data_IF_852470359134
#
_entry.id   IF_852470359134
#
_cell.length_a   1.000
_cell.length_b   1.000
_cell.length_c   1.000
_cell.angle_alpha   90.00
_cell.angle_beta   90.00
_cell.angle_gamma   90.00
#
_symmetry.space_group_name_H-M   'P 1'
#
loop_
_entity.id
_entity.type
_entity.pdbx_description
1 polymer ?
#
# COMPACT_ATOMS: atom_id res chain seq x y z
N UNK A 1 1.35 -11.61 -5.93
CA UNK A 1 -0.39 -10.74 -5.34
C UNK A 1 -0.68 -11.49 -3.88
N UNK A 2 -0.95 -10.79 -3.20
CA UNK A 2 -1.60 -10.94 -1.98
C UNK A 2 -3.16 -10.91 -1.64
N UNK A 3 -4.13 -10.34 -2.79
CA UNK A 3 -5.42 -11.14 -3.24
C UNK A 3 -6.11 -9.71 -1.73
N UNK A 4 -5.71 -8.78 -1.53
CA UNK A 4 -5.93 -8.09 -0.92
C UNK A 4 -8.07 -7.63 -1.24
N UNK A 5 -8.03 -7.24 -2.23
CA UNK A 5 -9.12 -7.12 -3.28
C UNK A 5 -9.21 -5.58 -3.59
N UNK A 6 -7.93 -4.56 -2.97
CA UNK A 6 -7.85 -3.35 -3.00
C UNK A 6 -6.57 -3.17 -3.83
N UNK A 7 -5.97 -3.08 -5.03
CA UNK A 7 -4.66 -3.11 -5.59
C UNK A 7 -3.99 -1.71 -5.42
N UNK A 8 -3.08 -1.15 -5.01
CA UNK A 8 -2.35 0.24 -4.91
C UNK A 8 -0.93 -0.01 -5.26
N UNK A 9 -0.95 -0.89 -6.57
CA UNK A 9 0.76 -0.89 -6.70
C UNK A 9 1.12 0.32 -7.43
N UNK A 10 0.63 0.98 -8.07
CA UNK A 10 0.99 1.86 -9.25
C UNK A 10 1.48 3.02 -7.96
N UNK A 11 0.43 3.23 -6.92
CA UNK A 11 0.91 4.67 -5.49
C UNK A 11 2.30 4.12 -4.86
N UNK A 12 2.76 2.94 -4.50
CA UNK A 12 3.65 2.38 -3.41
C UNK A 12 5.09 1.42 -4.34
N UNK A 13 5.36 2.95 -5.36
CA UNK A 13 6.41 2.03 -6.05
C UNK A 13 6.93 0.81 -6.45
N UNK A 14 5.15 0.41 -7.31
CA UNK A 14 4.96 -0.97 -7.67
C UNK A 14 5.58 -2.36 -6.61
N UNK A 15 5.10 -2.05 -5.79
CA UNK A 15 5.25 -2.91 -4.41
C UNK A 15 4.17 -3.33 -3.63
N UNK A 16 3.64 -4.30 -3.39
CA UNK A 16 2.31 -4.75 -2.64
C UNK A 16 2.70 -4.31 -1.05
N UNK A 17 2.30 -4.05 -0.53
CA UNK A 17 2.30 -3.42 0.72
C UNK A 17 1.49 -4.52 1.77
N UNK A 18 0.81 -5.54 1.40
CA UNK A 18 0.04 -6.54 2.15
C UNK A 18 1.22 -7.33 2.37
N UNK A 19 2.66 -7.26 1.74
CA UNK A 19 3.75 -8.98 1.30
C UNK A 19 3.89 -8.31 2.61
N UNK A 20 4.01 -6.87 3.68
CA UNK A 20 4.36 -6.60 4.97
C UNK A 20 3.85 -7.67 5.99
N UNK A 21 4.72 -8.75 6.61
CA UNK A 21 4.05 -9.66 7.78
C UNK A 21 3.12 -9.46 8.83
N UNK A 22 3.14 -7.29 9.03
CA UNK A 22 2.24 -6.85 9.67
C UNK A 22 1.14 -6.92 8.52
N UNK A 23 1.12 -6.75 7.42
CA UNK A 23 0.34 -6.44 6.66
C UNK A 23 -0.55 -5.15 6.82
N UNK A 24 0.85 -3.27 6.95
CA UNK A 24 0.68 -2.29 6.66
C UNK A 24 0.61 -1.27 5.63
N UNK A 25 -0.73 -1.21 5.89
CA UNK A 25 -1.60 -0.46 4.38
C UNK A 25 -0.78 0.86 4.27
N UNK A 26 0.27 1.85 5.39
CA UNK A 26 0.30 3.43 4.88
C UNK A 26 1.85 3.06 6.09
N UNK A 27 3.11 3.02 4.81
CA UNK A 27 4.25 3.40 5.70
C UNK A 27 4.72 2.20 6.53
N UNK A 28 6.12 1.86 6.66
CA UNK A 28 6.62 1.40 7.59
C UNK A 28 6.16 1.06 9.21
N UNK A 29 6.45 -0.25 9.98
CA UNK A 29 5.81 -0.39 11.10
C UNK A 29 7.13 -0.04 12.11
N UNK A 30 7.97 1.34 12.03
CA UNK A 30 9.04 1.63 12.95
C UNK A 30 9.82 0.61 13.41
N UNK A 31 9.87 -0.90 13.28
CA UNK A 31 10.63 -1.96 13.26
C UNK A 31 11.14 -2.06 11.82
N UNK A 32 12.11 -1.29 11.21
CA UNK A 32 12.97 -1.85 10.45
C UNK A 32 14.15 -1.69 11.19
N UNK A 33 15.00 -2.57 10.60
CA UNK A 33 16.30 -2.73 11.38
C UNK A 33 17.32 -1.48 10.75
N UNK A 34 18.49 -1.26 11.05
CA UNK A 34 20.03 -0.33 10.79
C UNK A 34 20.18 -0.63 9.21
N UNK A 35 19.73 -2.25 9.44
CA UNK A 35 20.70 -2.99 7.72
C UNK A 35 19.02 -2.72 6.89
N UNK A 36 18.12 -2.03 6.79
CA UNK A 36 17.28 -1.90 5.88
C UNK A 36 15.66 -2.99 6.18
N UNK A 37 16.03 -4.25 6.90
CA UNK A 37 15.47 -5.30 6.36
C UNK A 37 14.17 -5.22 7.92
N UNK A 38 13.39 -6.27 7.67
CA UNK A 38 11.97 -6.46 8.49
C UNK A 38 12.22 -7.05 10.23
N UNK A 39 11.36 -6.01 11.35
CA UNK A 39 12.15 -7.22 12.69
C UNK A 39 11.67 -8.27 12.61
N UNK A 40 10.07 -8.80 12.06
CA UNK A 40 9.61 -9.76 11.78
C UNK A 40 10.65 -11.10 11.42
N UNK A 41 11.06 -10.77 10.12
CA UNK A 41 11.89 -11.97 8.95
C UNK A 41 13.21 -11.08 8.68
N UNK A 42 14.41 -11.60 8.95
CA UNK A 42 15.59 -10.67 9.54
C UNK A 42 15.83 -10.58 8.00
N UNK A 43 16.03 -11.88 7.21
CA UNK A 43 16.35 -11.55 5.85
C UNK A 43 15.69 -11.35 4.46
N UNK A 44 14.41 -10.27 5.01
CA UNK A 44 13.28 -9.84 4.32
C UNK A 44 13.57 -8.43 4.39
N UNK A 45 14.07 -7.28 3.30
CA UNK A 45 14.12 -6.17 3.22
C UNK A 45 12.87 -5.77 3.08
N UNK A 46 12.80 -4.50 3.95
CA UNK A 46 11.20 -3.61 5.09
C UNK A 46 10.62 -3.11 3.13
N UNK A 47 9.51 -3.98 3.00
CA UNK A 47 8.66 -3.65 1.90
C UNK A 47 8.06 -2.07 1.46
N UNK A 48 8.54 -1.33 2.24
CA UNK A 48 8.04 -0.29 2.40
C UNK A 48 9.69 0.78 1.57
N UNK A 49 10.31 0.21 2.51
CA UNK A 49 11.86 1.03 1.74
C UNK A 49 12.43 0.35 0.72
N UNK A 50 11.88 -0.85 -0.06
CA UNK A 50 12.19 -1.42 -1.31
C UNK A 50 10.69 -0.62 -1.89
N UNK A 51 9.71 -0.11 -1.64
CA UNK A 51 8.68 0.78 -2.37
C UNK A 51 9.42 2.16 -2.57
N UNK A 52 9.97 2.57 -1.65
CA UNK A 52 10.56 3.61 -1.87
C UNK A 52 11.99 3.82 -2.85
N UNK A 53 12.38 2.92 -2.82
CA UNK A 53 13.87 2.55 -3.27
C UNK A 53 13.06 2.42 -4.84
N UNK A 54 12.39 2.07 -5.07
CA UNK A 54 11.35 2.02 -6.57
C UNK A 54 11.13 2.89 -6.87
N UNK A 55 10.17 3.71 -6.20
CA UNK A 55 9.76 5.35 -6.53
C UNK A 55 10.40 5.94 -6.98
N UNK A 56 11.86 5.95 -6.31
CA UNK A 56 13.15 7.05 -6.82
C UNK A 56 13.80 6.25 -7.79
N UNK A 57 14.15 5.10 -8.10
CA UNK A 57 15.20 4.38 -9.15
C UNK A 57 14.21 4.31 -10.66
N UNK A 58 13.09 3.27 -10.13
CA UNK A 58 12.01 3.52 -11.59
C UNK A 58 11.51 4.45 -12.14
N UNK A 59 11.34 4.78 -13.80
CA UNK A 59 10.53 5.45 -14.58
C UNK A 59 9.83 5.36 -14.24
N UNK A 60 8.78 5.76 -13.41
CA UNK A 60 7.49 5.80 -13.28
C UNK A 60 6.78 7.23 -13.24
N UNK A 61 5.52 7.58 -13.75
CA UNK A 61 4.95 9.06 -13.95
C UNK A 61 4.79 9.75 -12.58
N UNK A 62 5.34 11.08 -12.76
CA UNK A 62 5.41 11.87 -11.71
C UNK A 62 4.40 11.53 -10.81
N UNK A 63 3.05 11.80 -11.25
CA UNK A 63 1.58 11.63 -10.35
C UNK A 63 1.88 10.04 -9.51
N UNK A 64 2.25 9.06 -9.93
CA UNK A 64 2.66 7.82 -9.68
C UNK A 64 3.68 7.87 -8.08
N UNK A 65 4.57 8.72 -7.96
CA UNK A 65 5.44 8.85 -7.31
C UNK A 65 4.79 9.94 -6.08
N UNK A 66 4.01 10.99 -6.43
CA UNK A 66 3.81 11.43 -6.03
C UNK A 66 2.01 10.84 -4.59
N UNK A 67 1.39 10.15 -5.13
CA UNK A 67 0.99 8.94 -4.60
C UNK A 67 1.08 7.89 -3.61
N UNK A 68 2.41 8.24 -3.72
CA UNK A 68 3.49 7.33 -2.56
C UNK A 68 2.84 8.11 -1.07
N UNK A 69 3.14 9.08 -0.81
CA UNK A 69 2.71 10.05 0.38
C UNK A 69 1.15 9.94 0.75
N UNK A 70 0.22 9.46 -0.03
CA UNK A 70 -1.21 9.73 0.79
C UNK A 70 -1.22 8.58 1.12
N UNK A 71 -1.93 9.19 2.60
CA UNK A 71 -2.87 8.12 3.42
C UNK A 71 -3.93 7.75 2.58
N UNK A 72 -3.68 6.16 3.03
CA UNK A 72 -5.16 5.82 2.60
C UNK A 72 -6.17 5.12 3.46
N UNK A 73 -7.60 4.81 3.27
CA UNK A 73 -8.45 4.14 4.34
C UNK A 73 -7.74 2.92 4.80
N UNK A 74 -7.78 1.99 5.72
CA UNK A 74 -7.90 0.87 6.00
C UNK A 74 -8.60 0.37 5.07
N UNK A 75 -7.75 -1.19 4.76
CA UNK A 75 -8.11 -2.20 3.63
C UNK A 75 -9.71 -2.98 4.21
N UNK A 76 -10.38 -3.07 3.62
CA UNK A 76 -11.33 -3.80 3.57
C UNK A 76 -11.27 -5.30 3.78
N UNK A 77 -10.94 -6.02 4.64
CA UNK A 77 -10.89 -7.75 4.88
C UNK A 77 -11.90 -8.48 4.06
N UNK A 78 -13.01 -7.47 3.94
CA UNK A 78 -14.05 -8.63 3.51
C UNK A 78 -14.25 -8.84 1.68
N UNK A 79 -12.93 -7.84 0.87
CA UNK A 79 -12.98 -8.11 -0.31
C UNK A 79 -11.69 -8.87 -0.53
N UNK A 80 -11.07 -9.48 0.61
CA UNK A 80 -10.24 -10.99 0.37
C UNK A 80 -10.14 -11.57 -0.64
N UNK A 81 -9.32 -12.36 -1.29
CA UNK A 81 -9.06 -12.86 -2.30
C UNK A 81 -10.73 -12.95 -3.82
N UNK A 82 -11.16 -11.18 -3.63
CA UNK A 82 -11.77 -10.97 -4.84
C UNK A 82 -11.06 -9.96 -5.66
N UNK A 83 -11.68 -9.63 -6.82
CA UNK A 83 -10.79 -9.27 -7.93
C UNK A 83 -10.82 -7.73 -7.88
N UNK A 84 -9.38 -7.31 -7.25
CA UNK A 84 -9.52 -5.81 -7.42
C UNK A 84 -10.19 -4.90 -8.42
N UNK A 85 -9.91 -5.62 -9.12
CA UNK A 85 -10.85 -4.79 -10.68
C UNK A 85 -11.76 -4.67 -10.86
N UNK A 86 -12.82 -5.65 -10.35
CA UNK A 86 -14.38 -5.94 -10.07
C UNK A 86 -14.24 -5.00 -9.16
N UNK A 87 -13.58 -5.02 -8.26
CA UNK A 87 -14.13 -3.87 -6.51
C UNK A 87 -14.04 -2.59 -6.87
N UNK A 88 -12.90 -1.63 -8.38
CA UNK A 88 -12.68 -1.09 -8.50
C UNK A 88 -13.67 -0.50 -9.55
N UNK A 89 -14.10 -1.39 -10.57
CA UNK A 89 -15.49 -0.54 -11.85
C UNK A 89 -16.78 -0.63 -10.48
N UNK A 90 -16.73 -1.82 -10.21
CA UNK A 90 -17.87 -1.38 -8.37
C UNK A 90 -17.97 -0.68 -7.58
N UNK A 91 -16.63 0.09 -7.54
CA UNK A 91 -16.82 1.23 -6.21
C UNK A 91 -16.83 -0.27 -4.88
N UNK A 92 -17.08 -1.21 -4.87
CA UNK A 92 -16.49 -2.07 -3.73
C UNK A 92 -15.02 -1.32 -3.05
N UNK A 93 -14.56 -1.30 -3.47
CA UNK A 93 -13.00 -0.77 -2.56
C UNK A 93 -12.83 0.67 -2.16
N UNK A 94 -14.11 1.34 -2.27
CA UNK A 94 -14.59 2.81 -2.28
C UNK A 94 -15.09 2.74 -1.11
N UNK A 95 -15.33 2.13 -0.37
CA UNK A 95 -16.20 1.92 0.78
C UNK A 95 -15.19 2.17 1.98
N UNK A 96 -15.64 3.38 2.74
CA UNK A 96 -14.73 3.09 4.05
C UNK A 96 -15.18 3.06 5.25
N UNK A 97 -14.92 2.77 6.40
CA UNK A 97 -15.43 2.91 7.63
C UNK A 97 -16.20 4.35 8.03
N UNK A 98 -17.10 3.85 8.68
CA UNK A 98 -18.00 5.51 9.54
C UNK A 98 -16.61 6.77 10.22
N UNK A 99 -16.25 7.04 10.30
CA UNK A 99 -15.27 8.32 10.66
C UNK A 99 -13.90 8.39 9.53
N UNK A 100 -13.86 7.67 8.57
CA UNK A 100 -13.02 8.03 7.66
C UNK A 100 -13.36 9.22 6.56
N UNK A 101 -13.19 10.68 6.84
CA UNK A 101 -13.87 11.45 6.37
C UNK A 101 -12.98 11.90 5.02
N UNK A 102 -13.84 11.73 3.95
CA UNK A 102 -12.69 12.33 2.60
C UNK A 102 -12.91 13.51 2.28
N UNK A 103 -13.01 14.49 3.60
CA UNK A 103 -12.72 15.78 3.68
C UNK A 103 -11.30 16.74 3.74
N UNK A 104 -10.66 15.84 3.79
CA UNK A 104 -9.04 16.80 3.85
C UNK A 104 -8.06 15.32 3.30
N UNK A 105 -8.15 16.06 2.01
CA UNK A 105 -6.73 15.77 1.00
C UNK A 105 -7.07 14.67 -0.34
N UNK A 106 -7.53 15.61 -1.40
CA UNK A 106 -6.95 15.71 -2.94
C UNK A 106 -8.23 14.83 -3.50
N UNK A 107 -8.90 15.10 -4.62
CA UNK A 107 -8.91 14.43 -6.24
C UNK A 107 -8.92 13.67 -6.53
#
# INVERSE_FOLDING_TARGET
CRMCGQCVLHSTGMTCPMTCPKTLRNGPCGGVRENGNCEVIPDMQCVWLKAYDRKVFLPLPTVWKDHFNELRPPVDMRLQGTSSWINLVTKRDQQTPAGWSTTDGAH
#
